data_IF_871662527328
#
_entry.id   IF_871662527328
#
_cell.length_a   1.000
_cell.length_b   1.000
_cell.length_c   1.000
_cell.angle_alpha   90.00
_cell.angle_beta   90.00
_cell.angle_gamma   90.00
#
_symmetry.space_group_name_H-M   'P 1'
#
loop_
_entity.id
_entity.type
_entity.pdbx_description
1 polymer ?
#
# COMPACT_ATOMS: atom_id res chain seq x y z
N UNK A 1 11.47 -7.44 3.67
CA UNK A 1 11.76 -6.64 5.36
C UNK A 1 11.87 -7.99 6.61
N UNK A 2 10.82 -8.84 6.58
CA UNK A 2 10.82 -9.38 7.23
C UNK A 2 12.15 -10.64 7.56
N UNK A 3 12.41 -10.91 6.31
CA UNK A 3 13.84 -12.19 5.89
C UNK A 3 15.31 -11.43 6.21
N UNK A 4 15.23 -9.82 6.14
CA UNK A 4 16.74 -9.13 6.70
C UNK A 4 16.62 -9.38 8.06
N UNK A 5 15.49 -8.96 8.65
CA UNK A 5 15.62 -9.17 10.11
C UNK A 5 16.04 -10.45 10.54
N UNK A 6 15.60 -11.70 9.61
CA UNK A 6 15.86 -12.89 10.00
C UNK A 6 17.86 -13.53 9.71
N UNK A 7 17.89 -12.71 8.78
CA UNK A 7 19.32 -12.73 8.41
C UNK A 7 20.42 -12.17 9.13
N UNK A 8 19.85 -11.00 9.73
CA UNK A 8 20.31 -10.38 10.87
C UNK A 8 20.85 -10.98 12.08
N UNK A 9 19.89 -12.09 11.98
CA UNK A 9 19.71 -12.69 13.95
C UNK A 9 18.42 -11.96 14.54
N UNK A 10 18.03 -10.98 14.08
CA UNK A 10 16.68 -10.58 14.98
C UNK A 10 15.43 -11.19 14.57
N UNK A 11 15.51 -12.70 14.87
CA UNK A 11 14.56 -13.82 14.62
C UNK A 11 13.06 -12.92 15.28
N UNK A 12 13.37 -12.41 16.58
CA UNK A 12 12.11 -12.28 17.34
C UNK A 12 11.18 -10.64 16.47
N UNK A 13 11.92 -10.11 15.95
CA UNK A 13 10.78 -9.19 15.34
C UNK A 13 9.90 -9.45 14.17
N UNK A 14 9.22 -10.22 14.73
CA UNK A 14 8.06 -10.97 13.73
C UNK A 14 7.26 -10.06 12.74
N UNK A 15 5.92 -10.55 11.95
CA UNK A 15 5.58 -9.67 10.98
C UNK A 15 4.63 -8.94 11.38
N UNK A 16 4.02 -9.23 13.13
CA UNK A 16 2.71 -8.14 14.07
C UNK A 16 4.34 -7.02 13.99
N UNK A 17 5.34 -7.22 14.38
CA UNK A 17 5.52 -5.54 14.84
C UNK A 17 5.77 -5.00 13.39
N UNK A 18 6.42 -5.41 12.47
CA UNK A 18 5.96 -4.64 10.81
C UNK A 18 5.02 -3.99 10.72
N UNK A 19 3.15 -3.92 11.00
CA UNK A 19 2.47 -3.36 10.63
C UNK A 19 2.48 -2.22 10.39
N UNK A 20 2.92 -1.09 11.35
CA UNK A 20 3.22 0.22 11.35
C UNK A 20 4.08 0.47 10.67
N UNK A 21 4.23 1.87 9.81
CA UNK A 21 5.28 2.76 9.24
C UNK A 21 6.37 2.74 10.36
N UNK A 22 5.63 3.37 11.53
CA UNK A 22 6.54 3.90 12.66
C UNK A 22 7.52 2.62 13.01
N UNK A 23 6.75 1.45 13.42
CA UNK A 23 7.50 0.16 14.11
C UNK A 23 8.69 -0.54 13.10
N UNK A 24 8.04 -0.09 11.52
CA UNK A 24 8.79 -0.54 10.38
C UNK A 24 9.92 0.41 10.55
N UNK A 25 10.50 1.61 11.25
CA UNK A 25 11.33 2.69 10.80
C UNK A 25 12.54 2.29 12.18
N UNK A 26 12.03 2.14 13.58
CA UNK A 26 12.38 1.88 14.58
C UNK A 26 13.06 0.38 14.65
N UNK A 27 12.43 -0.94 13.87
CA UNK A 27 13.16 -2.14 13.67
C UNK A 27 14.23 -2.18 12.65
N UNK A 28 13.90 -0.74 11.80
CA UNK A 28 15.36 -0.98 10.74
C UNK A 28 16.33 -0.44 11.05
N UNK A 29 15.97 0.94 12.24
CA UNK A 29 16.91 1.40 13.06
C UNK A 29 17.97 0.25 13.89
N UNK A 30 17.19 -0.90 14.01
CA UNK A 30 18.12 -1.87 15.12
C UNK A 30 18.79 -2.82 14.19
N UNK A 31 18.91 -2.84 12.41
CA UNK A 31 19.41 -3.58 11.62
C UNK A 31 21.15 -3.17 11.70
N UNK A 32 22.44 -4.12 11.47
CA UNK A 32 23.42 -3.83 11.47
C UNK A 32 23.79 -3.04 10.08
N UNK A 33 24.42 -2.29 9.72
CA UNK A 33 25.05 -1.05 8.93
C UNK A 33 24.81 -1.79 7.48
N UNK A 34 25.57 -3.12 7.35
CA UNK A 34 25.46 -3.68 6.10
C UNK A 34 23.52 -4.31 5.53
N UNK A 35 22.48 -4.40 6.54
CA UNK A 35 21.62 -4.23 5.92
C UNK A 35 20.26 -3.08 6.31
N UNK A 36 20.78 -1.89 6.37
CA UNK A 36 20.13 -0.64 6.50
C UNK A 36 20.19 -0.28 4.80
N UNK A 37 21.25 0.02 3.88
CA UNK A 37 20.39 0.49 2.95
C UNK A 37 19.42 -0.03 1.94
N UNK A 38 19.16 -1.68 2.12
CA UNK A 38 18.41 -2.58 1.93
C UNK A 38 17.14 -2.39 2.00
N UNK A 39 17.46 -2.45 3.36
CA UNK A 39 15.97 -2.13 4.49
C UNK A 39 15.24 -1.19 4.35
N UNK A 40 16.15 0.39 3.85
CA UNK A 40 15.62 1.52 3.58
C UNK A 40 14.90 1.53 1.94
N UNK A 41 15.94 1.02 1.46
CA UNK A 41 15.10 1.01 0.31
C UNK A 41 13.56 0.34 0.00
N UNK A 42 13.47 -0.95 0.65
CA UNK A 42 12.19 -1.33 1.06
C UNK A 42 11.36 -0.67 1.61
N UNK A 43 11.82 0.09 2.69
CA UNK A 43 10.83 1.33 3.52
C UNK A 43 10.11 1.73 2.45
N UNK A 44 11.12 2.29 1.60
CA UNK A 44 10.55 3.57 0.18
C UNK A 44 9.36 3.30 -0.15
N UNK A 45 9.74 1.50 -1.06
CA UNK A 45 8.79 0.89 -2.09
C UNK A 45 7.65 0.72 -1.13
N UNK A 46 7.51 -0.08 0.27
CA UNK A 46 6.40 0.05 0.68
C UNK A 46 5.54 1.36 1.00
N UNK A 47 6.08 2.54 1.10
CA UNK A 47 5.51 4.46 1.23
C UNK A 47 5.01 4.29 -0.47
N UNK A 48 5.11 3.97 -1.50
CA UNK A 48 5.60 4.31 -2.62
C UNK A 48 3.79 3.42 -2.94
N UNK A 49 3.89 2.11 -2.69
CA UNK A 49 3.15 1.05 -2.64
C UNK A 49 1.81 1.48 -1.58
N UNK A 50 1.98 1.99 -0.82
CA UNK A 50 0.77 2.23 -0.23
C UNK A 50 0.16 4.00 -0.90
N UNK A 51 0.91 4.38 -1.35
CA UNK A 51 0.74 5.69 -2.28
C UNK A 51 -0.43 5.48 -3.23
N UNK A 52 0.70 4.90 -4.14
CA UNK A 52 -0.43 4.30 -5.00
C UNK A 52 -1.84 3.24 -4.92
N UNK A 53 -2.08 2.25 -4.07
CA UNK A 53 -3.04 1.44 -3.79
C UNK A 53 -4.39 3.05 -3.56
N UNK A 54 -3.59 4.13 -2.58
CA UNK A 54 -4.87 5.35 -2.23
C UNK A 54 -5.31 5.94 -3.82
N UNK A 55 -4.20 6.22 -4.57
CA UNK A 55 -4.63 7.04 -6.08
C UNK A 55 -5.51 6.21 -6.59
N UNK A 56 -5.01 4.81 -6.65
CA UNK A 56 -6.29 3.97 -7.57
C UNK A 56 -7.48 3.50 -7.28
N UNK A 57 -7.60 3.33 -5.83
CA UNK A 57 -8.66 3.74 -4.74
C UNK A 57 -9.52 4.71 -5.36
N UNK A 58 -8.92 6.14 -5.66
CA UNK A 58 -9.69 7.35 -5.83
C UNK A 58 -10.14 7.35 -7.17
N UNK A 59 -8.96 6.80 -8.20
CA UNK A 59 -9.55 6.83 -9.85
C UNK A 59 -10.41 5.69 -10.09
N UNK A 60 -10.60 5.05 -9.51
CA UNK A 60 -11.95 4.02 -9.50
C UNK A 60 -13.24 4.51 -9.16
N UNK A 61 -12.61 5.11 -7.86
CA UNK A 61 -14.17 5.85 -7.32
C UNK A 61 -14.59 7.06 -8.19
N UNK A 62 -13.90 8.23 -8.69
CA UNK A 62 -14.17 9.22 -9.91
C UNK A 62 -14.48 8.27 -11.15
N UNK A 63 -14.38 7.54 -11.78
CA UNK A 63 -14.26 6.38 -12.67
C UNK A 63 -16.18 6.11 -12.58
N UNK A 64 -16.16 5.57 -11.28
CA UNK A 64 -17.63 5.10 -10.51
C UNK A 64 -18.52 6.29 -10.62
N UNK A 65 -18.68 6.95 -10.15
CA UNK A 65 -18.90 8.39 -10.28
C UNK A 65 -19.38 9.21 -11.80
N UNK A 66 -18.80 9.27 -12.83
CA UNK A 66 -18.92 9.11 -14.18
C UNK A 66 -19.68 8.44 -14.53
N UNK A 67 -19.52 7.68 -14.22
CA UNK A 67 -20.51 6.19 -15.04
C UNK A 67 -22.02 6.46 -14.32
N UNK A 68 -21.74 6.04 -12.98
CA UNK A 68 -23.05 6.44 -12.24
C UNK A 68 -24.57 7.41 -13.08
N UNK A 69 -24.26 8.53 -13.94
CA UNK A 69 -25.40 9.72 -14.26
C UNK A 69 -25.75 8.87 -15.78
N UNK A 70 -24.92 7.82 -16.94
CA UNK A 70 -24.96 7.37 -18.00
C UNK A 70 -26.09 6.24 -17.97
N UNK A 71 -25.90 5.44 -17.06
CA UNK A 71 -26.93 4.64 -16.63
C UNK A 71 -28.39 4.64 -16.44
N UNK A 72 -28.44 5.73 -15.73
CA UNK A 72 -29.90 6.41 -15.48
C UNK A 72 -30.01 7.02 -16.88
N UNK A 73 -29.82 7.58 -17.85
CA UNK A 73 -30.06 8.22 -18.96
C UNK A 73 -30.31 7.25 -20.16
N UNK A 74 -29.82 6.25 -19.99
CA UNK A 74 -29.93 4.68 -20.81
C UNK A 74 -31.04 4.21 -20.56
N UNK A 75 -31.84 4.52 -19.34
CA UNK A 75 -32.81 4.22 -19.06
C UNK A 75 -33.85 5.22 -19.02
N UNK A 76 -34.34 6.20 -19.41
CA UNK A 76 -35.08 7.10 -19.51
C UNK A 76 -35.37 7.11 -21.54
N UNK A 77 -34.76 6.12 -21.94
CA UNK A 77 -35.20 6.30 -23.52
C UNK A 77 -35.89 4.97 -23.57
N UNK A 78 -35.80 3.95 -22.66
CA UNK A 78 -37.05 2.98 -23.24
C UNK A 78 -38.18 2.86 -22.70
N UNK A 79 -38.53 4.16 -22.23
CA UNK A 79 -40.08 4.33 -21.37
C UNK A 79 -40.61 4.94 -22.35
N UNK A 80 -40.70 4.99 -24.10
CA UNK A 80 -41.09 5.96 -24.76
C UNK A 80 -42.24 5.30 -26.26
N UNK A 81 -42.08 3.58 -26.14
CA UNK A 81 -42.53 2.84 -27.31
C UNK A 81 -43.89 2.17 -26.82
#
# INVERSE_FOLDING_TARGET
LRSLFTQAGLTHITKKHLRTKANREISVALLPSRYQKEAERILKVLDLVKLNLKLIEEEIQEALKKTKPMFRRSCLCLELE
#
